data_IF_771203189246
#
_entry.id   IF_771203189246
#
_cell.length_a   1.000
_cell.length_b   1.000
_cell.length_c   1.000
_cell.angle_alpha   90.00
_cell.angle_beta   90.00
_cell.angle_gamma   90.00
#
_symmetry.space_group_name_H-M   'P 1'
#
loop_
_entity.id
_entity.type
_entity.pdbx_description
1 polymer ?
#
# COMPACT_ATOMS: atom_id res chain seq x y z
N UNK A 1 25.06 -9.26 8.23
CA UNK A 1 24.05 -8.95 9.73
C UNK A 1 22.90 -8.62 9.68
N UNK A 2 22.33 -8.94 8.46
CA UNK A 2 20.99 -8.92 8.09
C UNK A 2 19.84 -9.82 9.29
N UNK A 3 18.67 -8.66 9.38
CA UNK A 3 17.28 -8.80 9.43
C UNK A 3 17.12 -10.89 9.47
N UNK A 4 17.10 -11.06 10.67
CA UNK A 4 16.24 -12.65 10.66
C UNK A 4 15.16 -12.55 10.40
N UNK A 5 14.83 -11.79 9.51
CA UNK A 5 13.48 -11.46 8.71
C UNK A 5 11.90 -12.80 8.42
N UNK A 6 11.48 -12.95 10.16
CA UNK A 6 10.20 -13.76 10.76
C UNK A 6 9.39 -13.80 8.99
N UNK A 7 8.86 -15.37 8.43
CA UNK A 7 8.41 -15.33 7.27
C UNK A 7 7.13 -14.45 6.82
N UNK A 8 6.72 -13.55 8.01
CA UNK A 8 5.73 -12.91 7.65
C UNK A 8 5.96 -11.61 7.28
N UNK A 9 7.25 -10.98 7.97
CA UNK A 9 7.95 -9.49 7.37
C UNK A 9 8.57 -9.87 5.82
N UNK A 10 8.75 -10.91 5.52
CA UNK A 10 9.17 -11.42 3.82
C UNK A 10 7.99 -11.26 3.25
N UNK A 11 6.91 -11.82 3.76
CA UNK A 11 5.73 -11.66 2.50
C UNK A 11 5.37 -10.54 2.25
N UNK A 12 5.80 -10.01 3.35
CA UNK A 12 4.45 -8.40 3.75
C UNK A 12 5.96 -7.55 2.78
N UNK A 13 7.04 -7.55 3.07
CA UNK A 13 8.12 -6.67 1.77
C UNK A 13 7.49 -7.27 0.58
N UNK A 14 7.87 -8.48 0.28
CA UNK A 14 7.75 -8.67 -1.16
C UNK A 14 5.91 -8.38 -1.53
N UNK A 15 5.29 -8.09 -0.94
CA UNK A 15 3.66 -7.83 -1.50
C UNK A 15 4.00 -6.40 -1.62
N UNK A 16 4.68 -5.55 -0.56
CA UNK A 16 4.38 -3.89 -0.98
C UNK A 16 5.40 -3.70 -2.04
N UNK A 17 7.05 -4.46 -2.05
CA UNK A 17 7.94 -4.13 -3.50
C UNK A 17 7.06 -4.65 -4.81
N UNK A 18 6.03 -5.82 -4.87
CA UNK A 18 4.89 -6.09 -6.24
C UNK A 18 3.73 -4.99 -6.62
N UNK A 19 3.03 -4.99 -4.99
CA UNK A 19 2.07 -4.64 -5.67
C UNK A 19 2.13 -2.91 -5.29
N UNK A 20 2.83 -2.39 -4.64
CA UNK A 20 3.22 -0.78 -4.76
C UNK A 20 4.42 -0.62 -6.07
N UNK A 21 5.39 -0.65 -5.93
CA UNK A 21 6.47 -0.27 -6.85
C UNK A 21 6.17 -1.12 -8.51
N UNK A 22 6.12 -2.49 -8.30
CA UNK A 22 6.02 -2.81 -9.97
C UNK A 22 4.45 -2.12 -10.39
N UNK A 23 3.72 -2.29 -9.70
CA UNK A 23 1.77 -1.95 -10.27
C UNK A 23 2.22 -0.60 -10.33
N UNK A 24 2.65 0.46 -9.65
CA UNK A 24 3.29 2.07 -10.20
C UNK A 24 3.64 1.99 -11.41
N UNK A 25 4.73 1.21 -11.83
CA UNK A 25 5.05 1.01 -13.14
C UNK A 25 4.11 0.72 -13.92
N UNK A 26 2.99 -0.15 -14.08
CA UNK A 26 2.34 -0.57 -15.08
C UNK A 26 0.73 0.32 -14.89
N UNK A 27 0.52 1.16 -13.84
CA UNK A 27 -0.31 1.92 -13.98
C UNK A 27 -0.12 3.51 -14.80
N UNK A 28 1.01 3.87 -14.72
CA UNK A 28 1.90 5.00 -15.62
C UNK A 28 2.04 4.35 -17.09
N UNK A 29 2.11 3.21 -17.57
CA UNK A 29 2.13 2.79 -19.27
C UNK A 29 0.81 2.56 -19.18
N UNK A 30 -0.11 2.31 -18.76
CA UNK A 30 -1.98 1.93 -19.03
C UNK A 30 -2.46 3.18 -17.93
N UNK A 31 -2.36 4.42 -17.98
CA UNK A 31 -3.20 5.14 -17.66
C UNK A 31 -4.47 4.93 -17.87
N UNK A 32 -5.22 5.75 -17.39
CA UNK A 32 -6.67 5.79 -17.27
C UNK A 32 -7.32 6.52 -18.29
N UNK A 33 -8.35 5.90 -18.72
CA UNK A 33 -9.17 7.16 -19.37
C UNK A 33 -9.38 8.51 -19.07
N UNK A 34 -9.92 9.51 -20.62
CA UNK A 34 -9.95 10.76 -20.16
C UNK A 34 -10.90 11.37 -19.83
N UNK A 35 -10.89 11.88 -18.63
CA UNK A 35 -11.93 12.39 -17.67
C UNK A 35 -12.21 10.92 -16.73
N UNK A 36 -11.58 9.79 -16.82
CA UNK A 36 -11.35 8.77 -15.78
C UNK A 36 -12.75 8.50 -15.81
N UNK A 37 -13.54 7.39 -17.07
CA UNK A 37 -14.32 6.74 -17.10
C UNK A 37 -14.87 5.62 -15.91
N UNK A 38 -15.42 6.26 -15.02
CA UNK A 38 -15.66 5.59 -13.69
C UNK A 38 -16.94 4.58 -13.91
N UNK A 39 -17.72 4.94 -14.98
CA UNK A 39 -19.02 4.27 -15.37
C UNK A 39 -18.51 2.95 -16.10
N UNK A 40 -17.47 2.96 -16.77
CA UNK A 40 -17.03 1.68 -17.67
C UNK A 40 -17.83 1.65 -19.01
N UNK A 41 -18.07 3.26 -19.30
CA UNK A 41 -18.84 2.75 -20.79
C UNK A 41 -18.11 3.04 -21.68
N UNK A 42 -17.87 1.63 -22.31
CA UNK A 42 -17.01 1.49 -23.71
C UNK A 42 -15.20 1.60 -23.22
N UNK A 43 -14.63 0.91 -22.09
CA UNK A 43 -13.82 1.34 -20.94
C UNK A 43 -12.71 1.01 -22.31
N UNK A 44 -11.25 1.65 -22.42
CA UNK A 44 -10.10 1.14 -23.13
C UNK A 44 -9.56 0.01 -22.39
N UNK A 45 -8.75 -1.05 -23.08
CA UNK A 45 -8.27 -2.13 -22.18
C UNK A 45 -6.97 -1.51 -21.18
N UNK A 46 -6.84 -0.26 -21.52
CA UNK A 46 -6.06 0.78 -20.55
C UNK A 46 -6.66 0.81 -19.30
N UNK A 47 -7.85 1.42 -19.42
CA UNK A 47 -8.71 1.48 -17.98
C UNK A 47 -8.92 0.27 -16.94
N UNK A 48 -8.95 -0.89 -18.00
CA UNK A 48 -9.61 -2.00 -17.60
C UNK A 48 -8.00 -2.49 -16.72
N UNK A 49 -7.03 -2.69 -17.23
CA UNK A 49 -5.70 -2.29 -16.56
C UNK A 49 -5.13 -2.08 -15.98
N UNK A 50 -5.44 -0.75 -16.15
CA UNK A 50 -5.09 0.25 -14.74
C UNK A 50 -6.14 0.15 -13.28
N UNK A 51 -7.37 0.46 -13.15
CA UNK A 51 -8.48 -0.39 -12.43
C UNK A 51 -8.63 -1.31 -11.50
N UNK A 52 -8.17 -2.81 -12.16
CA UNK A 52 -7.65 -3.89 -11.87
C UNK A 52 -5.86 -3.91 -10.84
N UNK A 53 -5.06 -3.03 -11.47
CA UNK A 53 -3.96 -2.94 -11.23
C UNK A 53 -4.34 -2.23 -9.90
N UNK A 54 -4.98 -0.93 -9.68
CA UNK A 54 -4.95 -0.04 -8.26
C UNK A 54 -6.21 -1.00 -7.40
N UNK A 55 -6.83 -1.62 -8.23
CA UNK A 55 -7.65 -2.47 -6.96
C UNK A 55 -7.02 -3.96 -5.80
N UNK A 56 -5.57 -4.14 -6.88
CA UNK A 56 -4.50 -4.96 -5.87
C UNK A 56 -3.67 -4.38 -5.59
N UNK A 57 -3.64 -3.45 -6.15
CA UNK A 57 -2.35 -2.16 -4.75
C UNK A 57 -3.18 -1.62 -3.81
N UNK A 58 -4.62 -1.57 -3.86
CA UNK A 58 -5.35 -1.29 -2.22
C UNK A 58 -6.00 -2.25 -1.70
N UNK A 59 -6.23 -3.37 -2.25
CA UNK A 59 -6.33 -4.44 -1.06
C UNK A 59 -4.65 -5.21 -0.32
N UNK A 60 -4.17 -5.64 -1.59
CA UNK A 60 -2.72 -6.18 -0.99
C UNK A 60 -1.87 -5.06 -0.28
N UNK A 61 -1.63 -4.13 -0.35
CA UNK A 61 -0.59 -3.33 0.32
C UNK A 61 -0.79 -2.82 1.56
N UNK A 62 -2.18 -2.38 1.60
CA UNK A 62 -2.62 -2.38 3.38
C UNK A 62 -2.28 -3.71 4.01
N UNK A 63 -2.98 -4.58 3.79
CA UNK A 63 -2.76 -6.35 4.40
C UNK A 63 -1.17 -6.42 4.31
N UNK A 64 -0.34 -5.97 3.30
CA UNK A 64 1.38 -6.33 3.55
C UNK A 64 1.39 -5.60 4.37
N UNK A 65 1.41 -4.30 4.61
CA UNK A 65 1.78 -3.02 6.22
C UNK A 65 1.41 -4.05 7.26
N UNK A 66 0.35 -4.64 7.35
CA UNK A 66 -0.28 -5.20 8.69
C UNK A 66 0.50 -6.65 8.65
N UNK A 67 0.81 -7.26 7.68
CA UNK A 67 1.35 -8.79 8.04
C UNK A 67 2.95 -8.54 8.31
N UNK A 68 3.79 -7.02 7.89
CA UNK A 68 4.66 -6.67 8.60
C UNK A 68 4.97 -6.04 9.82
N UNK A 69 3.85 -5.57 10.32
CA UNK A 69 3.77 -5.29 11.78
C UNK A 69 3.64 -6.64 12.59
N UNK A 70 2.94 -8.01 12.39
CA UNK A 70 3.01 -9.35 13.19
C UNK A 70 4.26 -9.53 12.89
N UNK A 71 4.75 -9.64 11.59
CA UNK A 71 6.56 -10.11 11.55
C UNK A 71 7.52 -9.69 12.59
N UNK A 72 7.06 -7.93 12.68
CA UNK A 72 8.13 -6.99 13.31
C UNK A 72 7.91 -7.65 14.91
N UNK A 73 6.48 -7.92 15.38
CA UNK A 73 6.23 -8.33 16.60
C UNK A 73 7.20 -9.91 17.34
N UNK A 74 6.93 -10.40 15.86
CA UNK A 74 7.51 -11.87 16.50
C UNK A 74 8.86 -11.83 16.61
N UNK A 75 9.97 -10.44 16.27
CA UNK A 75 11.38 -10.44 16.39
C UNK A 75 11.67 -9.17 17.38
N UNK A 76 10.43 -8.42 18.07
CA UNK A 76 11.00 -8.50 19.25
C UNK A 76 10.49 -6.61 19.03
N UNK A 77 10.51 -6.03 17.40
CA UNK A 77 10.21 -4.64 17.09
C UNK A 77 8.71 -4.51 17.57
N UNK A 78 8.66 -4.01 18.81
CA UNK A 78 7.27 -3.32 19.18
C UNK A 78 6.68 -1.84 18.63
N UNK A 79 7.18 -1.27 18.73
CA UNK A 79 7.31 -0.07 17.99
C UNK A 79 6.83 0.00 16.97
N UNK A 80 7.80 -0.56 16.11
CA UNK A 80 7.55 -0.53 14.28
C UNK A 80 6.14 -1.78 14.17
N UNK A 81 5.85 -2.29 14.95
CA UNK A 81 4.67 -3.06 14.67
C UNK A 81 3.38 -2.54 14.90
N UNK A 82 3.30 -1.08 16.08
CA UNK A 82 2.42 -0.97 16.47
C UNK A 82 1.92 -0.02 15.31
N UNK A 83 3.11 1.14 14.44
CA UNK A 83 3.09 1.87 13.83
C UNK A 83 2.59 1.11 12.24
N UNK A 84 3.15 -0.27 12.41
CA UNK A 84 2.93 -0.96 10.74
C UNK A 84 1.31 -1.41 11.45
N UNK A 85 0.53 -1.90 11.97
CA UNK A 85 -0.51 -1.86 12.28
C UNK A 85 -1.77 -0.57 12.41
N UNK A 86 -1.25 0.68 12.56
CA UNK A 86 -1.63 1.64 12.58
C UNK A 86 -1.52 1.95 11.30
N UNK A 87 -0.58 2.12 10.41
CA UNK A 87 -0.93 3.15 8.76
C UNK A 87 -1.43 1.52 8.22
N UNK A 88 -1.54 0.52 8.50
CA UNK A 88 -2.26 -0.56 7.42
C UNK A 88 -3.53 -0.54 7.69
N UNK A 89 -4.02 -0.25 9.02
CA UNK A 89 -5.33 0.03 9.45
C UNK A 89 -6.08 1.03 8.96
N UNK A 90 -5.24 2.32 9.27
CA UNK A 90 -5.88 3.53 8.70
C UNK A 90 -5.87 3.53 6.80
N UNK A 91 -4.59 2.84 6.32
CA UNK A 91 -4.82 2.80 4.96
C UNK A 91 -5.84 1.90 4.29
N UNK A 92 -6.37 0.47 5.13
CA UNK A 92 -7.73 0.51 5.23
C UNK A 92 -8.71 0.51 5.18
N UNK A 93 -8.84 1.17 5.78
CA UNK A 93 -10.11 2.09 6.19
C UNK A 93 -10.06 3.59 4.96
N UNK A 94 -9.38 4.16 4.87
CA UNK A 94 -9.24 4.88 3.54
C UNK A 94 -9.43 4.28 2.44
N UNK A 95 -9.19 3.41 1.77
CA UNK A 95 -9.32 2.55 0.82
C UNK A 95 -11.41 1.81 0.85
N UNK A 96 -11.86 1.77 2.51
CA UNK A 96 -13.14 1.45 2.07
C UNK A 96 -13.73 2.82 1.80
N UNK A 97 -13.49 4.13 2.68
CA UNK A 97 -13.90 5.30 2.14
C UNK A 97 -14.08 5.73 0.70
N UNK A 98 -12.43 5.14 0.08
CA UNK A 98 -12.45 5.62 -1.62
C UNK A 98 -13.23 4.20 -2.16
N UNK A 99 -13.32 3.76 -2.04
CA UNK A 99 -14.49 2.74 -2.74
C UNK A 99 -15.71 3.14 -2.19
N UNK A 100 -16.42 3.43 -1.77
CA UNK A 100 -17.37 4.08 -1.20
C UNK A 100 -18.08 5.30 -1.68
N UNK A 101 -17.19 6.55 -1.98
CA UNK A 101 -17.03 7.99 -2.71
C UNK A 101 -16.46 7.90 -4.12
N UNK A 102 -16.45 6.83 -4.48
CA UNK A 102 -15.86 6.03 -6.21
C UNK A 102 -16.09 7.77 -6.79
N UNK A 103 -17.80 8.02 -6.80
CA UNK A 103 -18.15 8.85 -7.89
C UNK A 103 -18.03 10.38 -7.41
N UNK A 104 -17.85 10.67 -6.17
CA UNK A 104 -17.35 12.03 -5.66
C UNK A 104 -15.78 13.03 -6.09
N UNK A 105 -16.02 13.91 -6.71
CA UNK A 105 -15.41 14.71 -7.17
C UNK A 105 -13.84 14.87 -6.27
N UNK A 106 -13.86 13.96 -5.02
CA UNK A 106 -12.83 14.29 -4.12
C UNK A 106 -12.31 12.59 -4.62
N UNK A 107 -12.41 11.83 -5.30
CA UNK A 107 -11.63 10.41 -5.81
C UNK A 107 -10.60 10.58 -5.61
N UNK A 108 -9.54 11.64 -6.49
CA UNK A 108 -8.42 11.64 -6.39
C UNK A 108 -7.22 12.21 -5.23
N UNK A 109 -8.34 12.58 -4.54
CA UNK A 109 -7.59 13.10 -2.69
C UNK A 109 -7.78 11.79 -2.15
N UNK A 110 -8.49 11.06 -2.31
CA UNK A 110 -8.86 10.02 -1.46
C UNK A 110 -7.64 8.83 -1.97
N UNK A 111 -7.20 8.71 -2.86
CA UNK A 111 -6.52 8.12 -3.87
C UNK A 111 -4.97 8.70 -3.39
N UNK A 112 -4.70 9.55 -3.54
CA UNK A 112 -3.37 10.36 -2.53
C UNK A 112 -3.35 9.97 -1.35
N UNK A 113 -4.52 10.06 -0.54
CA UNK A 113 -4.80 10.02 1.03
C UNK A 113 -4.01 8.80 1.58
N UNK A 114 -4.68 7.63 0.48
CA UNK A 114 -4.50 6.31 0.67
C UNK A 114 -2.56 6.06 0.12
N UNK A 115 -2.26 6.47 -0.93
CA UNK A 115 -0.72 5.91 -1.01
C UNK A 115 0.08 6.81 -0.11
N UNK A 116 -0.89 8.13 0.62
CA UNK A 116 0.63 8.70 1.52
C UNK A 116 0.70 7.52 2.85
N UNK A 117 -0.04 7.34 2.91
CA UNK A 117 0.24 5.49 4.12
C UNK A 117 0.85 5.04 3.74
N UNK A 118 0.89 4.64 2.67
CA UNK A 118 2.00 3.56 1.96
C UNK A 118 3.28 3.84 2.19
N UNK A 119 3.14 5.56 1.48
CA UNK A 119 4.94 5.90 1.21
C UNK A 119 5.28 6.43 2.41
N UNK A 120 4.67 6.86 3.64
CA UNK A 120 4.68 7.18 4.91
C UNK A 120 5.49 5.78 6.14
N UNK A 121 4.37 3.91 5.75
CA UNK A 121 5.26 3.42 6.05
C UNK A 121 6.59 3.04 5.55
N UNK A 122 6.83 3.29 4.08
CA UNK A 122 7.97 3.21 3.21
C UNK A 122 9.07 3.88 4.28
N UNK A 123 9.13 5.00 4.45
CA UNK A 123 9.71 5.82 4.91
C UNK A 123 10.27 5.75 6.33
N UNK A 124 9.03 5.46 7.33
CA UNK A 124 9.39 5.01 8.56
C UNK A 124 10.05 3.52 8.61
N UNK A 125 10.30 2.40 7.68
CA UNK A 125 10.75 1.42 7.56
C UNK A 125 12.08 1.49 7.09
N UNK A 126 12.37 2.58 5.96
CA UNK A 126 13.42 2.64 5.93
C UNK A 126 14.66 3.58 6.90
N UNK A 127 13.86 4.42 7.89
CA UNK A 127 14.59 4.98 8.86
C UNK A 127 14.76 3.81 10.31
N UNK A 128 14.41 2.74 10.12
CA UNK A 128 13.95 1.91 11.24
C UNK A 128 15.22 0.40 11.01
N UNK A 129 15.49 0.58 9.32
CA UNK A 129 16.83 -0.35 8.96
C UNK A 129 17.75 0.14 9.02
N UNK A 130 18.36 1.98 8.59
CA UNK A 130 19.29 2.71 9.19
C UNK A 130 19.79 2.50 10.27
N UNK A 131 18.56 3.28 11.15
CA UNK A 131 18.85 3.07 12.56
C UNK A 131 18.91 1.49 13.40
N UNK A 132 19.33 0.81 13.63
CA UNK A 132 19.27 -0.61 13.99
C UNK A 132 19.09 0.13 15.64
N UNK A 133 20.20 0.74 16.28
CA UNK A 133 20.07 1.17 17.89
C UNK A 133 18.92 2.00 18.30
N UNK A 134 17.90 2.66 17.94
CA UNK A 134 16.99 3.18 18.38
C UNK A 134 15.60 2.72 18.48
N UNK A 135 15.81 0.76 18.76
CA UNK A 135 14.80 0.51 19.35
C UNK A 135 15.25 -1.42 20.03
N UNK A 136 16.14 -0.89 20.98
CA UNK A 136 15.97 -1.86 22.23
C UNK A 136 15.01 -0.65 23.31
#
# INVERSE_FOLDING_TARGET
>A
HHFKASKWSRIGFYGIGIFYGVATIVVSIFPCDSGCNRELINPSTSQLIHNLTGLLTYIIVPSSIVLTGFGARSIGYNSFSVQSFALGSIGFFFVVVLITYTYSDYVGLLQRTVESTFILWIVLCALKVKNPKASR
#
